data_IF_336612230189
#
_entry.id   IF_336612230189
#
_cell.length_a   1.000
_cell.length_b   1.000
_cell.length_c   1.000
_cell.angle_alpha   90.00
_cell.angle_beta   90.00
_cell.angle_gamma   90.00
#
_symmetry.space_group_name_H-M   'P 1'
#
loop_
_entity.id
_entity.type
_entity.pdbx_description
1 polymer ?
#
# COMPACT_ATOMS: atom_id res chain seq x y z
N UNK A 1 -6.64 7.73 27.15
CA UNK A 1 -6.76 7.10 26.08
C UNK A 1 -6.21 7.68 25.06
N UNK A 2 -4.54 7.66 24.44
CA UNK A 2 -4.19 8.47 23.26
C UNK A 2 -3.63 7.49 22.15
N UNK A 3 -4.81 7.32 21.36
CA UNK A 3 -4.87 6.58 20.26
C UNK A 3 -3.62 7.49 19.58
N UNK A 4 -2.82 6.65 18.70
CA UNK A 4 -1.22 6.79 18.42
C UNK A 4 -2.68 6.72 16.51
N UNK A 5 -2.70 7.74 15.84
CA UNK A 5 -3.37 7.54 14.83
C UNK A 5 -3.16 6.47 14.12
N UNK A 6 -2.93 5.39 13.21
CA UNK A 6 -2.84 4.37 12.00
C UNK A 6 -1.78 5.29 11.21
N UNK A 7 -2.02 6.35 10.96
CA UNK A 7 -1.61 7.27 9.98
C UNK A 7 0.16 7.43 9.91
N UNK A 8 0.24 7.11 11.08
CA UNK A 8 2.10 7.30 11.50
C UNK A 8 2.71 6.37 10.73
N UNK A 9 1.75 4.99 10.68
CA UNK A 9 2.64 3.63 10.22
C UNK A 9 2.66 3.70 8.80
N UNK A 10 1.72 4.73 7.81
CA UNK A 10 1.87 4.46 6.52
C UNK A 10 2.40 6.10 5.86
N UNK A 11 3.24 5.47 4.60
CA UNK A 11 3.51 6.55 3.83
C UNK A 11 2.49 6.40 2.39
N UNK A 12 1.99 7.88 2.45
CA UNK A 12 1.30 8.12 1.18
C UNK A 12 2.24 8.86 -0.63
N UNK A 13 2.03 8.40 -1.25
CA UNK A 13 2.24 9.24 -2.54
C UNK A 13 1.17 9.52 -3.19
N UNK A 14 0.99 10.78 -2.91
CA UNK A 14 -0.11 11.25 -4.26
C UNK A 14 0.30 12.20 -5.66
N UNK A 15 -0.22 12.00 -6.78
CA UNK A 15 -0.43 13.18 -7.66
C UNK A 15 -1.20 13.34 -7.96
N UNK A 16 -0.47 14.80 -8.62
CA UNK A 16 -0.94 16.09 -9.43
C UNK A 16 -1.28 15.84 -10.65
N UNK A 17 -1.41 16.06 -11.30
CA UNK A 17 -1.73 16.04 -12.62
C UNK A 17 -2.10 17.66 -13.14
N UNK A 18 -1.46 18.29 -13.82
CA UNK A 18 -1.61 20.00 -14.39
C UNK A 18 -2.15 20.18 -15.85
N UNK A 19 -3.11 20.81 -16.54
CA UNK A 19 -3.46 20.63 -17.65
C UNK A 19 -2.67 21.12 -18.88
N UNK A 20 -1.21 21.78 -18.60
CA UNK A 20 -0.41 22.00 -19.70
C UNK A 20 0.80 20.79 -19.43
N UNK A 21 0.60 19.63 -19.43
CA UNK A 21 1.29 18.10 -19.05
C UNK A 21 2.25 18.25 -18.31
N UNK A 22 2.03 18.83 -17.19
CA UNK A 22 2.80 17.97 -15.79
C UNK A 22 1.94 17.33 -15.15
N UNK A 23 2.99 16.41 -14.79
CA UNK A 23 2.74 15.87 -13.47
C UNK A 23 3.81 15.17 -12.05
N UNK A 24 3.08 15.39 -10.95
CA UNK A 24 4.07 16.06 -10.04
C UNK A 24 3.40 14.25 -8.93
N UNK A 25 4.76 14.29 -8.42
CA UNK A 25 4.96 13.33 -7.01
C UNK A 25 4.92 13.96 -6.07
N UNK A 26 3.96 13.28 -4.95
CA UNK A 26 3.34 14.73 -4.15
C UNK A 26 3.94 13.44 -2.40
N UNK A 27 4.35 13.88 -1.67
CA UNK A 27 4.59 13.03 -0.19
C UNK A 27 3.67 13.74 0.44
N UNK A 28 2.81 12.70 1.60
CA UNK A 28 1.78 12.83 2.28
C UNK A 28 1.75 14.61 2.68
N UNK A 29 2.72 15.05 3.81
CA UNK A 29 2.89 16.53 3.52
C UNK A 29 2.54 17.32 2.65
N UNK A 30 3.06 17.48 1.18
CA UNK A 30 3.04 17.99 0.33
C UNK A 30 1.77 17.83 -0.54
N UNK A 31 1.03 16.82 -0.37
CA UNK A 31 -0.08 16.76 -0.85
C UNK A 31 -1.34 17.27 0.25
N UNK A 32 -1.14 17.55 1.71
CA UNK A 32 -2.00 18.44 2.55
C UNK A 32 -1.86 19.27 2.67
N UNK A 33 -0.27 20.11 2.31
CA UNK A 33 -0.60 21.83 2.09
C UNK A 33 -1.62 21.81 0.65
N UNK A 34 -1.16 20.80 -0.53
CA UNK A 34 -1.41 21.70 -1.70
C UNK A 34 -3.06 21.36 -1.01
N UNK A 35 -3.68 20.59 -0.73
CA UNK A 35 -5.53 20.40 -0.06
C UNK A 35 -5.74 21.48 0.85
N UNK A 36 -4.99 21.53 1.65
CA UNK A 36 -5.43 22.93 2.89
C UNK A 36 -5.56 23.80 1.57
N UNK A 37 -4.93 24.56 0.16
CA UNK A 37 -4.61 25.90 0.02
C UNK A 37 -5.81 25.28 -1.36
N UNK A 38 -5.93 24.60 -1.72
CA UNK A 38 -7.31 24.47 -2.31
C UNK A 38 -8.60 24.81 -1.45
N UNK A 39 -8.82 24.28 -0.67
CA UNK A 39 -9.76 24.19 0.36
C UNK A 39 -10.23 25.39 1.11
N UNK A 40 -8.74 26.25 0.68
CA UNK A 40 -9.10 28.00 1.42
C UNK A 40 -9.36 28.85 0.12
N UNK A 41 -9.42 28.17 -0.68
CA UNK A 41 -10.02 29.21 -1.98
C UNK A 41 -8.74 30.05 -2.86
N UNK A 42 -7.46 29.66 -2.13
CA UNK A 42 -6.33 30.10 -2.93
C UNK A 42 -6.00 29.44 -4.54
N UNK A 43 -6.25 30.99 -4.81
CA UNK A 43 -5.74 30.11 -6.70
C UNK A 43 -4.20 31.01 -7.12
N UNK A 44 -3.57 30.56 -6.13
CA UNK A 44 -2.43 30.65 -6.31
C UNK A 44 -0.94 30.04 -6.76
N UNK A 45 0.13 29.84 -6.71
CA UNK A 45 1.12 29.04 -7.23
C UNK A 45 1.76 28.32 -5.48
N UNK A 46 2.21 27.23 -5.54
CA UNK A 46 2.47 26.50 -4.19
C UNK A 46 3.67 26.36 -5.05
N UNK A 47 4.63 26.65 -3.93
CA UNK A 47 5.95 26.90 -4.21
C UNK A 47 6.62 25.66 -3.35
N UNK A 48 6.92 24.32 -4.20
CA UNK A 48 8.50 23.47 -3.54
C UNK A 48 9.53 23.83 -3.85
N UNK A 49 10.45 22.89 -3.26
CA UNK A 49 12.02 23.39 -3.54
C UNK A 49 12.47 23.03 -4.92
N UNK A 50 11.49 21.95 -5.29
CA UNK A 50 12.21 21.40 -6.40
C UNK A 50 11.38 21.89 -7.43
N UNK A 51 10.07 22.12 -7.68
CA UNK A 51 9.14 22.55 -9.02
C UNK A 51 8.13 23.55 -7.83
N UNK A 52 7.05 24.02 -8.86
CA UNK A 52 6.12 24.68 -8.47
C UNK A 52 4.63 24.14 -9.03
N UNK A 53 3.03 24.30 -8.59
CA UNK A 53 2.34 23.86 -8.56
C UNK A 53 1.34 24.99 -8.51
N UNK A 54 0.47 25.23 -9.71
CA UNK A 54 -0.09 26.69 -9.88
C UNK A 54 -1.31 25.93 -10.08
N UNK A 55 -2.47 26.16 -8.68
CA UNK A 55 -3.59 25.56 -8.13
C UNK A 55 -4.59 25.49 -9.35
N UNK A 56 -4.99 26.76 -10.28
CA UNK A 56 -5.83 26.87 -11.10
C UNK A 56 -5.78 25.97 -12.58
N UNK A 57 -4.20 25.32 -12.77
CA UNK A 57 -4.19 24.67 -13.75
C UNK A 57 -4.49 23.01 -13.25
N UNK A 58 -4.78 23.02 -12.37
CA UNK A 58 -4.30 21.31 -11.69
C UNK A 58 -6.21 20.66 -12.63
N UNK A 59 -5.71 19.38 -13.02
CA UNK A 59 -6.27 18.79 -13.32
C UNK A 59 -7.20 17.81 -13.35
N UNK A 60 -6.25 17.08 -12.32
CA UNK A 60 -6.59 16.06 -11.51
C UNK A 60 -5.33 15.55 -10.06
N UNK A 61 -5.93 14.94 -9.23
CA UNK A 61 -5.43 15.42 -7.64
C UNK A 61 -5.87 14.31 -7.03
N UNK A 62 -5.22 13.22 -6.96
CA UNK A 62 -5.45 12.25 -6.19
C UNK A 62 -3.98 11.46 -5.44
N UNK A 63 -4.99 9.83 -4.09
CA UNK A 63 -3.43 9.43 -3.84
C UNK A 63 -3.56 8.17 -4.62
N UNK A 64 -2.09 7.95 -5.10
CA UNK A 64 -1.35 6.73 -5.86
C UNK A 64 -1.30 5.39 -5.34
N UNK A 65 -0.28 5.79 -3.88
CA UNK A 65 -0.20 4.42 -3.30
C UNK A 65 -0.60 5.18 -1.99
N UNK A 66 -0.15 4.17 -0.80
CA UNK A 66 -0.67 4.29 0.54
C UNK A 66 0.64 2.22 0.81
N UNK A 67 1.64 2.68 1.42
CA UNK A 67 2.33 1.77 1.85
C UNK A 67 3.09 1.83 3.08
N UNK A 68 3.04 0.68 3.74
CA UNK A 68 3.02 0.67 5.41
C UNK A 68 5.10 1.14 5.67
N UNK A 69 5.00 2.18 6.42
CA UNK A 69 6.52 2.67 6.63
C UNK A 69 6.89 1.02 7.61
N UNK A 70 8.15 0.65 7.28
CA UNK A 70 8.92 -0.23 7.35
C UNK A 70 8.47 -1.68 7.69
N UNK A 71 7.21 -2.30 6.58
CA UNK A 71 6.95 -3.05 6.36
C UNK A 71 7.67 -4.03 5.41
N UNK A 72 8.61 -4.71 6.31
CA UNK A 72 9.95 -5.11 5.39
C UNK A 72 9.19 -5.82 3.96
N UNK A 73 10.27 -5.12 3.26
CA UNK A 73 9.93 -5.34 1.69
C UNK A 73 10.02 -7.02 1.60
N UNK A 74 8.86 -7.43 0.84
CA UNK A 74 9.13 -8.81 1.05
C UNK A 74 10.08 -9.23 -0.22
N UNK A 75 10.99 -9.63 1.02
CA UNK A 75 12.36 -9.50 -0.07
C UNK A 75 12.09 -9.68 -1.69
N UNK A 76 12.44 -9.13 -2.69
CA UNK A 76 12.35 -9.52 -4.10
C UNK A 76 12.44 -11.33 -4.45
N UNK A 77 13.03 -11.96 -3.58
CA UNK A 77 13.05 -13.32 -3.60
C UNK A 77 11.86 -14.49 -3.20
N UNK A 78 10.91 -13.72 -2.68
CA UNK A 78 9.69 -14.67 -2.24
C UNK A 78 9.29 -15.51 -3.40
N UNK A 79 10.32 -15.89 -4.23
CA UNK A 79 10.24 -16.81 -5.29
C UNK A 79 9.39 -18.25 -4.25
N UNK A 80 8.24 -18.61 -5.34
CA UNK A 80 7.53 -19.42 -4.14
C UNK A 80 8.88 -20.56 -4.39
N UNK A 81 8.92 -21.15 -3.25
CA UNK A 81 9.90 -22.54 -3.01
C UNK A 81 9.81 -23.47 -4.26
N UNK A 82 10.87 -23.84 -4.81
CA UNK A 82 9.97 -25.27 -6.04
C UNK A 82 9.34 -25.75 -5.28
N UNK A 83 8.03 -26.07 -6.13
CA UNK A 83 7.01 -27.33 -5.61
C UNK A 83 7.82 -28.78 -5.42
N UNK A 84 8.30 -28.97 -4.31
CA UNK A 84 8.85 -30.26 -3.98
C UNK A 84 7.69 -31.26 -3.67
N UNK A 85 7.06 -32.57 -4.46
CA UNK A 85 5.88 -33.27 -4.19
C UNK A 85 6.19 -33.98 -3.02
N UNK A 86 5.19 -33.95 -2.15
CA UNK A 86 5.69 -34.44 -0.96
C UNK A 86 5.69 -36.03 -0.84
N UNK A 87 6.03 -37.02 -0.86
CA UNK A 87 6.10 -38.16 -1.18
C UNK A 87 4.80 -38.87 -0.56
N UNK A 88 4.20 -39.70 -1.69
CA UNK A 88 2.71 -40.61 -0.87
C UNK A 88 2.29 -40.83 0.28
N UNK A 89 3.59 -41.73 1.35
CA UNK A 89 3.56 -42.10 2.69
C UNK A 89 3.74 -40.94 3.63
N UNK A 90 4.16 -39.90 2.97
CA UNK A 90 4.38 -38.81 4.22
C UNK A 90 3.57 -38.07 4.10
N UNK A 91 2.41 -38.17 3.07
CA UNK A 91 1.04 -36.57 2.86
C UNK A 91 0.11 -37.71 3.28
N UNK A 92 0.34 -39.28 3.79
CA UNK A 92 -0.90 -39.65 4.25
C UNK A 92 -1.04 -39.58 5.70
N UNK A 93 0.21 -39.44 6.70
CA UNK A 93 0.98 -39.26 7.81
C UNK A 93 0.07 -37.91 7.99
N UNK A 94 0.59 -36.91 7.23
CA UNK A 94 0.06 -35.45 7.73
C UNK A 94 -1.21 -35.24 7.06
N UNK A 95 -1.57 -35.66 6.52
CA UNK A 95 -3.49 -35.64 6.03
C UNK A 95 -4.06 -36.29 7.76
N UNK A 96 -2.96 -37.62 8.35
CA UNK A 96 -4.01 -37.85 9.71
C UNK A 96 -3.43 -37.56 10.20
N UNK A 97 -2.70 -36.97 10.87
CA UNK A 97 -2.26 -35.53 11.87
C UNK A 97 -3.14 -34.29 11.88
N UNK A 98 -2.91 -33.76 10.64
CA UNK A 98 -4.12 -32.54 10.22
C UNK A 98 -5.68 -33.03 11.16
N UNK A 99 -6.28 -34.19 10.77
CA UNK A 99 -7.09 -34.96 11.17
C UNK A 99 -7.60 -35.08 12.15
N UNK A 100 -6.84 -35.64 13.14
CA UNK A 100 -6.39 -35.83 14.52
C UNK A 100 -6.51 -34.58 15.16
N UNK A 101 -6.22 -33.57 14.72
CA UNK A 101 -6.16 -31.97 15.66
C UNK A 101 -7.52 -31.04 14.71
N UNK A 102 -7.79 -31.64 13.57
CA UNK A 102 -9.07 -31.04 13.46
C UNK A 102 -10.50 -32.20 14.10
N UNK A 103 -10.19 -32.97 14.35
CA UNK A 103 -11.53 -33.27 15.40
C UNK A 103 -12.54 -34.20 14.64
N UNK A 104 -12.73 -34.55 13.08
CA UNK A 104 -14.08 -35.46 12.39
C UNK A 104 -13.64 -36.23 11.77
N UNK A 105 -13.87 -37.38 12.27
CA UNK A 105 -13.58 -39.06 12.02
C UNK A 105 -14.03 -38.79 10.11
N UNK A 106 -12.88 -39.50 9.15
CA UNK A 106 -12.62 -40.10 8.37
C UNK A 106 -13.94 -41.05 7.52
N UNK A 107 -14.38 -40.17 6.34
CA UNK A 107 -15.45 -41.32 5.46
C UNK A 107 -14.68 -42.26 4.65
N UNK A 108 -14.99 -43.73 5.01
CA UNK A 108 -14.12 -44.32 4.64
C UNK A 108 -14.94 -44.62 2.95
N UNK A 109 -14.11 -44.39 1.83
CA UNK A 109 -14.42 -44.71 0.41
C UNK A 109 -13.52 -45.28 0.32
#
# INVERSE_FOLDING_TARGET
MQGTSDDDKYEEQWIVKINTGGEYQLSKLQATILQQEISSGNRGIILFKTFSISIPYIAEFYMDKRFLRNALTLPEKATEPEYIPIPEGEWKKIREEIHQKLGKGFPQG
#
